data_IF_860517680961
#
_entry.id   IF_860517680961
#
_cell.length_a   1.000
_cell.length_b   1.000
_cell.length_c   1.000
_cell.angle_alpha   90.00
_cell.angle_beta   90.00
_cell.angle_gamma   90.00
#
_symmetry.space_group_name_H-M   'P 1'
#
loop_
_entity.id
_entity.type
_entity.pdbx_description
1 polymer ?
#
# COMPACT_ATOMS: atom_id res chain seq x y z
N UNK A 1 -25.37 31.63 54.64
CA UNK A 1 -26.37 30.72 54.05
C UNK A 1 -26.61 30.59 52.40
N UNK A 2 -25.88 31.07 51.67
CA UNK A 2 -26.19 31.03 50.44
C UNK A 2 -25.24 30.02 49.10
N UNK A 3 -24.36 29.11 50.23
CA UNK A 3 -24.07 27.81 49.86
C UNK A 3 -24.34 26.77 49.45
N UNK A 4 -25.46 26.66 50.76
CA UNK A 4 -26.42 25.38 50.77
C UNK A 4 -27.67 25.44 49.92
N UNK A 5 -28.09 26.65 49.54
CA UNK A 5 -29.11 26.64 48.39
C UNK A 5 -28.61 26.27 47.20
N UNK A 6 -27.41 26.61 46.75
CA UNK A 6 -26.27 26.01 45.34
C UNK A 6 -26.25 24.67 45.46
N UNK A 7 -26.30 24.19 46.36
CA UNK A 7 -26.07 22.83 46.63
C UNK A 7 -27.38 22.06 46.37
N UNK A 8 -28.34 22.21 47.09
CA UNK A 8 -29.38 21.74 46.71
C UNK A 8 -29.95 21.90 45.54
N UNK A 9 -30.09 23.24 44.64
CA UNK A 9 -30.40 23.14 43.88
C UNK A 9 -29.76 22.48 42.46
N UNK A 10 -27.97 22.22 42.63
CA UNK A 10 -27.64 21.24 41.62
C UNK A 10 -28.63 20.21 41.83
N UNK A 11 -28.59 19.20 43.09
CA UNK A 11 -29.46 17.87 42.86
C UNK A 11 -30.50 18.13 42.44
N UNK A 12 -31.65 19.41 42.71
CA UNK A 12 -32.84 19.35 41.95
C UNK A 12 -32.61 19.84 40.25
N UNK A 13 -31.69 20.16 39.59
CA UNK A 13 -31.30 19.81 38.35
C UNK A 13 -30.85 18.58 37.85
N UNK A 14 -30.88 17.55 38.15
CA UNK A 14 -30.87 16.41 37.94
C UNK A 14 -29.64 16.14 36.74
N UNK A 15 -28.30 15.85 37.43
CA UNK A 15 -27.28 15.66 36.40
C UNK A 15 -27.33 14.39 36.64
N UNK A 16 -28.04 13.99 35.51
CA UNK A 16 -28.21 13.02 34.17
C UNK A 16 -26.81 12.31 34.11
N UNK A 17 -26.50 10.82 34.95
CA UNK A 17 -25.82 10.52 34.65
C UNK A 17 -26.15 8.98 33.40
N UNK A 18 -24.94 8.93 32.52
CA UNK A 18 -25.01 7.87 31.71
C UNK A 18 -25.70 6.50 32.26
N UNK A 19 -26.94 5.87 31.62
CA UNK A 19 -27.27 4.52 32.19
C UNK A 19 -26.35 3.69 31.79
N UNK A 20 -25.62 2.24 32.25
CA UNK A 20 -25.38 1.00 32.29
C UNK A 20 -26.29 0.12 30.86
N UNK A 21 -27.44 0.74 30.71
CA UNK A 21 -28.04 0.31 29.62
C UNK A 21 -27.58 0.85 27.99
N UNK A 22 -27.67 2.80 28.56
CA UNK A 22 -27.07 2.97 26.83
C UNK A 22 -25.70 2.53 26.40
N UNK A 23 -24.80 2.61 27.73
CA UNK A 23 -23.28 2.50 27.16
C UNK A 23 -23.35 0.48 26.45
N UNK A 24 -24.07 -0.41 27.14
CA UNK A 24 -24.53 -1.83 26.63
C UNK A 24 -24.94 -1.74 25.61
N UNK A 25 -25.73 -1.30 24.98
CA UNK A 25 -26.70 -0.98 23.58
C UNK A 25 -25.73 -0.62 22.78
N UNK A 26 -24.68 0.69 22.99
CA UNK A 26 -23.80 1.00 21.78
C UNK A 26 -22.79 0.03 21.40
N UNK A 27 -21.95 -0.51 22.72
CA UNK A 27 -20.80 -1.70 22.23
C UNK A 27 -21.49 -2.88 21.69
N UNK A 28 -22.53 -3.01 22.18
CA UNK A 28 -23.76 -3.95 20.73
C UNK A 28 -23.29 -3.76 19.61
N UNK A 29 -23.28 -2.50 19.13
CA UNK A 29 -23.62 -2.10 17.46
C UNK A 29 -22.76 -2.00 17.01
N UNK A 30 -21.48 -1.24 17.86
CA UNK A 30 -19.97 -0.98 17.36
C UNK A 30 -19.75 -2.28 17.00
N UNK A 31 -19.72 -3.87 18.16
CA UNK A 31 -19.12 -4.79 17.79
C UNK A 31 -19.75 -5.49 16.65
N UNK A 32 -20.89 -5.13 16.20
CA UNK A 32 -21.66 -6.01 14.96
C UNK A 32 -20.77 -4.87 13.76
N UNK A 33 -20.61 -3.93 13.83
CA UNK A 33 -20.15 -2.91 12.88
C UNK A 33 -18.96 -3.11 12.55
N UNK A 34 -17.84 -3.07 13.41
CA UNK A 34 -16.74 -4.01 13.80
C UNK A 34 -16.21 -5.23 12.62
N UNK A 35 -17.52 -6.14 13.52
CA UNK A 35 -16.97 -7.56 12.69
C UNK A 35 -17.10 -7.81 11.18
N UNK A 36 -18.09 -6.77 10.74
CA UNK A 36 -17.88 -6.50 8.84
C UNK A 36 -16.94 -5.62 8.80
N UNK A 37 -16.49 -4.70 9.30
CA UNK A 37 -15.77 -3.86 8.44
C UNK A 37 -14.78 -4.18 8.69
N UNK A 38 -13.74 -4.85 9.75
CA UNK A 38 -12.25 -4.94 10.00
C UNK A 38 -12.70 -6.01 8.53
N UNK A 39 -12.56 -6.74 8.62
CA UNK A 39 -12.38 -7.66 7.45
C UNK A 39 -12.62 -7.45 5.89
N UNK A 40 -13.22 -6.73 5.85
CA UNK A 40 -13.16 -5.79 4.57
C UNK A 40 -12.40 -4.96 4.35
N UNK A 41 -11.79 -3.96 5.32
CA UNK A 41 -10.75 -2.90 5.45
C UNK A 41 -9.08 -3.70 4.83
N UNK A 42 -9.36 -4.86 5.77
CA UNK A 42 -7.91 -5.55 5.47
C UNK A 42 -8.25 -5.75 4.36
N UNK A 43 -9.40 -6.44 3.34
CA UNK A 43 -8.73 -6.58 2.21
C UNK A 43 -9.12 -5.53 1.03
N UNK A 44 -9.54 -4.54 1.66
CA UNK A 44 -9.08 -3.19 0.47
C UNK A 44 -7.80 -2.75 0.62
N UNK A 45 -7.31 -2.67 1.95
CA UNK A 45 -6.00 -2.50 2.37
C UNK A 45 -5.04 -3.20 1.07
N UNK A 46 -5.38 -4.81 1.24
CA UNK A 46 -4.53 -5.65 0.19
C UNK A 46 -4.39 -5.32 -1.01
N UNK A 47 -5.68 -5.34 -1.44
CA UNK A 47 -6.06 -4.66 -3.09
C UNK A 47 -5.12 -3.22 -3.27
N UNK A 48 -5.44 -2.35 -2.56
CA UNK A 48 -4.39 -0.98 -2.59
C UNK A 48 -2.73 -1.44 -2.42
N UNK A 49 -2.66 -2.03 -1.72
CA UNK A 49 -1.34 -2.65 -1.55
C UNK A 49 -0.77 -3.02 -3.55
N UNK A 50 -1.53 -3.93 -3.69
CA UNK A 50 -1.77 -4.47 -4.65
C UNK A 50 -1.76 -3.82 -6.15
N UNK A 51 -2.54 -3.02 -6.27
CA UNK A 51 -2.78 -1.51 -7.35
C UNK A 51 -1.72 -0.78 -6.81
N UNK A 52 -0.82 -0.56 -6.34
CA UNK A 52 0.25 0.63 -5.66
C UNK A 52 1.54 -0.09 -6.81
N UNK A 53 1.85 -1.61 -6.42
CA UNK A 53 2.59 -2.37 -7.01
C UNK A 53 2.45 -2.43 -8.46
N UNK A 54 1.37 -2.43 -9.00
CA UNK A 54 0.81 -2.74 -10.42
C UNK A 54 1.37 -1.29 -11.39
N UNK A 55 1.23 -0.02 -10.29
CA UNK A 55 1.33 1.73 -10.52
C UNK A 55 2.68 1.53 -10.32
N UNK A 56 3.96 1.40 -9.79
CA UNK A 56 5.36 1.41 -9.50
C UNK A 56 5.56 0.77 -10.88
N UNK A 57 5.42 -1.01 -11.21
CA UNK A 57 5.77 -1.52 -12.82
C UNK A 57 5.41 -0.84 -13.94
N UNK A 58 4.49 -0.34 -13.96
CA UNK A 58 4.06 0.60 -15.14
C UNK A 58 5.27 1.71 -15.45
N UNK A 59 5.03 2.34 -13.70
CA UNK A 59 5.91 3.50 -14.20
C UNK A 59 6.97 3.05 -14.69
N UNK A 60 7.96 2.03 -13.94
CA UNK A 60 8.99 1.74 -14.35
C UNK A 60 9.10 1.26 -15.22
N UNK A 61 8.29 0.66 -16.49
CA UNK A 61 8.30 0.23 -17.50
C UNK A 61 8.41 1.28 -18.79
N UNK A 62 7.60 2.51 -18.29
CA UNK A 62 7.45 3.68 -18.96
C UNK A 62 9.20 4.67 -18.85
N UNK A 63 9.35 4.41 -17.72
CA UNK A 63 11.10 4.99 -17.49
C UNK A 63 12.09 3.92 -18.15
N UNK A 64 12.17 2.45 -18.01
CA UNK A 64 12.67 1.94 -19.22
C UNK A 64 12.58 1.94 -20.21
N UNK A 65 11.67 2.33 -21.24
CA UNK A 65 11.27 2.48 -22.42
C UNK A 65 11.32 3.87 -22.81
N UNK A 66 11.62 4.57 -22.06
CA UNK A 66 12.45 5.85 -22.65
C UNK A 66 13.89 5.63 -22.82
N UNK A 67 14.32 5.06 -21.14
CA UNK A 67 15.46 4.95 -21.39
C UNK A 67 16.41 3.94 -22.73
N UNK A 68 15.38 3.36 -23.27
CA UNK A 68 16.08 1.99 -24.00
C UNK A 68 16.08 3.11 -25.37
N UNK A 69 14.93 4.05 -25.29
CA UNK A 69 14.98 4.64 -26.92
C UNK A 69 16.11 5.74 -26.71
N UNK A 70 16.54 6.17 -25.52
CA UNK A 70 17.68 7.19 -25.60
C UNK A 70 18.68 6.11 -25.74
N UNK A 71 18.94 5.15 -25.53
CA UNK A 71 20.53 4.28 -25.79
C UNK A 71 20.04 3.55 -27.02
N UNK A 72 19.39 3.68 -27.78
CA UNK A 72 19.57 2.95 -29.42
C UNK A 72 18.70 1.72 -29.23
N UNK A 73 17.89 1.50 -28.18
CA UNK A 73 17.20 0.27 -27.72
C UNK A 73 18.15 -0.52 -26.93
N UNK A 74 19.15 -0.20 -26.82
CA UNK A 74 19.66 -0.71 -25.36
C UNK A 74 19.45 -0.74 -23.97
N UNK A 75 18.88 -2.25 -23.05
CA UNK A 75 19.25 -1.45 -21.33
C UNK A 75 20.59 -1.79 -20.61
N UNK A 76 20.86 -0.56 -20.07
CA UNK A 76 22.10 -0.65 -19.34
C UNK A 76 22.32 -2.24 -18.49
N UNK A 77 23.70 -2.80 -18.54
CA UNK A 77 23.35 -4.29 -18.28
C UNK A 77 23.51 -4.23 -16.29
N UNK A 78 23.63 -2.97 -15.80
CA UNK A 78 23.96 -2.44 -14.28
C UNK A 78 23.10 -2.44 -13.72
N UNK A 79 21.85 -2.17 -14.37
CA UNK A 79 20.09 -2.73 -13.91
C UNK A 79 19.58 -4.09 -13.55
N UNK A 80 20.71 -5.06 -14.14
CA UNK A 80 19.86 -6.45 -14.02
C UNK A 80 20.42 -6.96 -12.36
N UNK A 81 19.31 -7.50 -11.70
CA UNK A 81 19.36 -8.44 -10.72
C UNK A 81 19.15 -7.05 -9.76
N UNK A 82 19.41 -5.59 -10.03
CA UNK A 82 18.84 -4.47 -8.59
C UNK A 82 17.63 -4.46 -8.46
N UNK A 83 17.25 -4.41 -6.60
CA UNK A 83 16.09 -4.78 -6.23
C UNK A 83 15.95 -3.03 -5.45
N UNK A 84 15.22 -2.24 -6.49
CA UNK A 84 14.74 -1.10 -5.58
C UNK A 84 13.36 -0.89 -4.49
N UNK A 85 14.22 -0.42 -2.98
CA UNK A 85 13.15 0.00 -2.88
C UNK A 85 12.62 1.24 -2.46
N UNK A 86 11.68 1.33 -1.43
CA UNK A 86 10.87 2.93 -1.49
C UNK A 86 11.92 4.03 -1.80
N UNK A 87 11.71 5.03 -2.48
CA UNK A 87 12.01 6.17 -3.06
C UNK A 87 11.80 6.91 -4.10
N UNK A 88 12.72 7.65 -4.93
CA UNK A 88 13.31 7.78 -6.19
C UNK A 88 14.74 7.03 -6.67
N UNK A 89 15.01 6.80 -7.87
CA UNK A 89 16.63 5.79 -8.10
C UNK A 89 16.60 5.96 -9.35
N UNK A 90 17.83 6.64 -9.54
CA UNK A 90 18.40 6.50 -10.94
C UNK A 90 18.29 5.37 -12.08
N UNK A 91 18.11 5.46 -12.46
CA UNK A 91 18.52 3.91 -14.00
C UNK A 91 20.06 4.07 -14.54
N UNK A 92 20.58 3.24 -14.27
CA UNK A 92 22.09 3.25 -14.33
C UNK A 92 22.61 4.87 -14.40
N UNK A 93 23.52 5.55 -15.61
CA UNK A 93 23.91 6.74 -15.62
C UNK A 93 23.47 7.80 -16.23
N UNK A 94 21.95 7.41 -16.31
CA UNK A 94 21.13 8.87 -16.84
C UNK A 94 20.14 9.28 -15.88
N UNK A 95 20.15 10.26 -16.80
CA UNK A 95 18.88 11.23 -16.17
C UNK A 95 17.49 10.65 -15.39
N UNK A 96 17.48 9.31 -16.33
CA UNK A 96 15.93 8.61 -16.13
C UNK A 96 15.89 8.17 -14.72
N UNK A 97 14.37 8.00 -13.96
CA UNK A 97 14.72 7.85 -12.61
C UNK A 97 13.23 6.56 -12.22
N UNK A 98 13.01 5.82 -11.51
CA UNK A 98 12.01 5.16 -11.01
C UNK A 98 11.69 5.58 -9.91
N UNK A 99 10.00 5.93 -9.32
CA UNK A 99 9.75 6.40 -8.36
C UNK A 99 8.83 4.95 -8.02
N UNK A 100 9.40 4.39 -6.28
CA UNK A 100 8.82 2.97 -6.01
C UNK A 100 8.02 3.17 -4.63
N UNK A 101 7.11 3.16 -4.34
CA UNK A 101 5.84 3.95 -2.90
C UNK A 101 6.30 2.62 -1.96
N UNK A 102 6.15 3.78 -1.06
CA UNK A 102 6.20 3.22 0.36
C UNK A 102 6.06 1.64 0.57
N UNK A 103 6.69 1.13 1.25
CA UNK A 103 7.04 -0.52 1.41
C UNK A 103 6.60 -1.34 -0.18
N UNK A 104 6.55 -0.42 -1.30
CA UNK A 104 7.08 -1.36 -2.30
C UNK A 104 8.47 -1.75 -2.87
N UNK A 105 8.94 -2.39 -3.42
CA UNK A 105 10.12 -3.44 -3.67
C UNK A 105 9.81 -3.56 -5.52
N UNK A 106 10.77 -2.90 -6.21
CA UNK A 106 11.46 -3.37 -7.40
C UNK A 106 12.26 -4.02 -8.05
N UNK A 107 12.24 -5.15 -8.72
CA UNK A 107 13.54 -6.07 -9.08
C UNK A 107 13.40 -5.61 -10.95
N UNK A 108 14.58 -5.32 -11.54
CA UNK A 108 15.13 -5.16 -12.77
C UNK A 108 15.76 -6.00 -13.09
N UNK A 109 15.43 -7.13 -13.90
CA UNK A 109 16.04 -8.24 -14.29
C UNK A 109 16.43 -7.56 -15.72
N UNK A 110 17.35 -7.92 -16.43
CA UNK A 110 17.79 -7.49 -18.39
C UNK A 110 18.50 -8.86 -18.79
N UNK A 111 18.13 -8.94 -19.94
CA UNK A 111 18.39 -10.21 -20.37
C UNK A 111 18.56 -9.53 -22.11
N UNK A 112 19.88 -9.06 -22.62
CA UNK A 112 19.87 -8.66 -23.87
C UNK A 112 19.25 -7.61 -23.80
N UNK A 113 18.87 -7.28 -24.99
CA UNK A 113 18.02 -6.02 -24.94
C UNK A 113 16.22 -6.44 -24.63
N UNK A 114 15.85 -7.16 -23.56
CA UNK A 114 14.58 -7.19 -23.06
C UNK A 114 14.66 -6.88 -21.47
N UNK A 115 13.97 -6.78 -20.92
CA UNK A 115 13.46 -6.74 -19.57
C UNK A 115 12.34 -7.38 -18.68
N UNK A 116 12.98 -7.53 -17.66
CA UNK A 116 11.66 -7.78 -16.78
C UNK A 116 11.65 -6.71 -15.44
N UNK A 117 10.71 -6.59 -15.37
CA UNK A 117 10.33 -6.01 -14.02
C UNK A 117 9.46 -6.46 -12.83
N UNK A 118 9.90 -6.82 -11.68
CA UNK A 118 8.99 -7.52 -10.80
C UNK A 118 9.14 -6.78 -9.68
N UNK A 119 7.49 -6.76 -9.31
CA UNK A 119 7.33 -5.69 -8.45
C UNK A 119 6.29 -6.57 -7.11
N UNK A 120 7.03 -6.04 -6.03
CA UNK A 120 6.10 -6.49 -4.58
C UNK A 120 6.12 -5.70 -3.62
N UNK A 121 4.74 -6.10 -2.71
CA UNK A 121 4.88 -5.16 -1.32
C UNK A 121 5.32 -5.72 -0.06
N UNK A 122 5.83 -5.57 0.86
CA UNK A 122 6.19 -6.41 1.86
C UNK A 122 4.80 -6.69 3.06
N UNK A 123 3.96 -6.00 2.80
CA UNK A 123 2.89 -6.28 3.67
C UNK A 123 1.59 -7.53 2.78
N UNK A 124 2.28 -7.86 1.95
CA UNK A 124 1.21 -8.91 0.97
C UNK A 124 1.65 -10.19 1.54
N UNK A 125 2.59 -10.13 2.09
CA UNK A 125 2.62 -12.03 2.89
C UNK A 125 1.62 -12.06 3.43
N UNK A 126 0.96 -13.32 2.82
CA UNK A 126 -0.73 -13.77 3.77
C UNK A 126 -0.08 -14.74 4.12
N UNK A 127 0.57 -15.88 3.77
CA UNK A 127 0.57 -17.43 3.59
C UNK A 127 1.96 -17.97 3.98
N UNK A 128 3.20 -17.07 4.11
CA UNK A 128 4.19 -18.23 4.09
C UNK A 128 4.57 -18.34 2.13
N UNK A 129 3.97 -18.19 1.35
CA UNK A 129 3.98 -18.79 0.03
C UNK A 129 5.07 -17.21 -0.40
N UNK A 130 5.64 -16.65 0.21
CA UNK A 130 6.42 -15.04 -0.46
C UNK A 130 5.33 -14.14 -0.76
N UNK A 131 6.08 -12.95 -1.37
CA UNK A 131 5.65 -11.78 -1.33
C UNK A 131 4.41 -12.06 -2.79
N UNK A 132 2.76 -11.47 -3.16
CA UNK A 132 2.31 -11.64 -4.12
C UNK A 132 3.34 -10.65 -4.95
N UNK A 133 3.53 -11.23 -6.09
CA UNK A 133 4.47 -10.62 -7.40
C UNK A 133 3.60 -9.97 -8.51
N UNK A 134 3.80 -8.87 -9.15
CA UNK A 134 3.25 -8.27 -10.46
C UNK A 134 4.78 -7.97 -11.35
N UNK A 135 4.59 -8.90 -12.44
CA UNK A 135 5.82 -8.75 -12.77
C UNK A 135 5.29 -8.53 -15.02
N UNK A 136 5.85 -6.97 -15.23
CA UNK A 136 6.06 -6.89 -16.51
C UNK A 136 7.04 -7.66 -17.40
N UNK A 137 7.02 -8.21 -18.60
CA UNK A 137 7.42 -8.52 -19.46
C UNK A 137 7.36 -7.47 -20.56
N UNK A 138 8.96 -7.03 -21.00
CA UNK A 138 8.64 -6.08 -22.31
C UNK A 138 8.79 -7.10 -23.77
N UNK A 139 9.37 -8.40 -23.20
CA UNK A 139 9.30 -9.36 -24.62
C UNK A 139 8.15 -9.52 -24.79
N UNK A 140 6.67 -9.47 -24.31
CA UNK A 140 5.70 -10.11 -24.25
C UNK A 140 4.76 -8.68 -24.38
N UNK A 141 5.14 -7.57 -23.84
CA UNK A 141 4.51 -6.49 -23.51
C UNK A 141 3.34 -6.77 -22.23
N UNK A 142 3.26 -7.46 -21.62
CA UNK A 142 2.39 -8.01 -20.97
C UNK A 142 2.48 -7.95 -19.29
N UNK A 143 1.55 -7.84 -18.54
CA UNK A 143 1.59 -7.71 -17.04
C UNK A 143 0.86 -9.16 -16.86
N UNK A 144 1.68 -9.66 -15.28
CA UNK A 144 1.15 -10.65 -14.96
C UNK A 144 1.50 -10.82 -13.70
N UNK A 145 0.29 -10.89 -12.49
CA UNK A 145 0.47 -11.15 -11.28
C UNK A 145 0.47 -12.08 -10.89
N UNK A 146 1.16 -12.77 -9.55
CA UNK A 146 0.94 -14.01 -8.72
C UNK A 146 0.45 -13.77 -7.41
N UNK A 147 -0.36 -14.35 -7.02
CA UNK A 147 -1.58 -14.34 -5.65
C UNK A 147 -0.40 -15.46 -4.20
#
# INVERSE_FOLDING_TARGET
>A
MKSVQNALNRRKKGEKGFTLVELLVVVIIIGILAAVAVPIYLNQRKSAWRSSVESDVKNASLALETLSTENNGKIPADLDGTTYAEGKHPLGTSDQEITVTKDNHITIAVSGNTYTITGYNENLNSDGSGNAKTTYSSETGSLSSTN
#
